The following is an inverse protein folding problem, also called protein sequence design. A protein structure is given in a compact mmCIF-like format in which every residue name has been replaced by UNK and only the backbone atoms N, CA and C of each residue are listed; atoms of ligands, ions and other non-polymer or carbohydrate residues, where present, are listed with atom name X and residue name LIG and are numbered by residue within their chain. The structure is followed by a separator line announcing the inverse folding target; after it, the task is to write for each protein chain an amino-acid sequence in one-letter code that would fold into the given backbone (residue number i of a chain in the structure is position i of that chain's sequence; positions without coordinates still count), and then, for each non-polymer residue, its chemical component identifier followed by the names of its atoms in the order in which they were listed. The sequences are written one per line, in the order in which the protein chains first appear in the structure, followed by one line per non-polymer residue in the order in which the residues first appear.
data_IF_827074124018
#
_entry.id   IF_827074124018
#
_cell.length_a   1.000
_cell.length_b   1.000
_cell.length_c   1.000
_cell.angle_alpha   90.00
_cell.angle_beta   90.00
_cell.angle_gamma   90.00
#
_symmetry.space_group_name_H-M   'P 1'
#
loop_
_entity.id
_entity.type
_entity.pdbx_description
1 polymer ?
#
# COMPACT_ATOMS: atom_id res chain seq x y z
N UNK A 1 -13.05 20.20 23.14
CA UNK A 1 -11.68 20.64 22.55
C UNK A 1 -10.70 19.37 21.62
N UNK A 2 -11.39 19.47 20.35
CA UNK A 2 -11.16 18.55 19.64
C UNK A 2 -9.32 17.28 19.79
N UNK A 3 -9.65 16.32 19.96
CA UNK A 3 -8.15 15.59 19.65
C UNK A 3 -7.68 15.72 18.05
N UNK A 4 -5.97 15.69 17.60
CA UNK A 4 -5.71 15.15 16.52
C UNK A 4 -5.21 13.64 16.50
N UNK A 5 -4.90 13.24 15.64
CA UNK A 5 -4.91 11.60 15.20
C UNK A 5 -3.83 10.99 16.11
N UNK A 6 -2.78 11.80 16.56
CA UNK A 6 -1.37 11.43 17.04
C UNK A 6 -1.71 11.08 18.75
N UNK A 7 -3.03 11.41 19.15
CA UNK A 7 -3.53 11.43 20.84
C UNK A 7 -4.39 9.54 20.57
N UNK A 8 -4.19 9.38 19.45
CA UNK A 8 -4.89 7.77 19.17
C UNK A 8 -4.02 6.71 19.79
N UNK A 9 -5.28 5.66 20.12
CA UNK A 9 -4.49 4.37 20.09
C UNK A 9 -4.92 2.90 19.90
N UNK A 10 -4.21 1.81 19.28
CA UNK A 10 -4.78 0.79 18.76
C UNK A 10 -5.82 0.22 19.68
N UNK A 11 -6.74 -0.15 19.69
CA UNK A 11 -8.26 -1.17 19.93
C UNK A 11 -8.51 -2.64 19.46
N UNK A 12 -7.98 -3.43 20.45
CA UNK A 12 -8.25 -4.66 19.55
C UNK A 12 -9.50 -5.79 18.94
N UNK A 13 -9.25 -6.47 18.70
CA UNK A 13 -10.80 -7.31 18.03
C UNK A 13 -10.40 -8.89 17.95
N UNK A 14 -11.05 -9.42 17.89
CA UNK A 14 -11.10 -10.95 17.85
C UNK A 14 -10.95 -11.39 16.90
N UNK A 15 -9.73 -11.51 16.44
CA UNK A 15 -9.37 -11.88 14.88
C UNK A 15 -9.54 -12.96 14.13
N UNK A 16 -9.55 -14.17 15.39
CA UNK A 16 -9.65 -15.56 15.10
C UNK A 16 -11.20 -15.53 14.25
N UNK A 17 -11.83 -15.19 15.26
CA UNK A 17 -13.19 -15.50 14.73
C UNK A 17 -13.57 -14.71 13.84
N UNK A 18 -13.43 -13.55 13.95
CA UNK A 18 -13.94 -12.60 12.73
C UNK A 18 -13.65 -13.02 11.22
N UNK A 19 -11.70 -14.06 11.33
CA UNK A 19 -11.41 -14.44 10.06
C UNK A 19 -12.01 -15.50 9.72
N UNK A 20 -12.72 -16.50 10.77
CA UNK A 20 -12.94 -17.79 10.90
C UNK A 20 -14.85 -17.21 9.55
N UNK A 21 -15.55 -16.69 10.94
CA UNK A 21 -17.10 -15.80 10.03
C UNK A 21 -16.77 -15.05 9.06
N UNK A 22 -15.72 -14.51 8.06
CA UNK A 22 -15.31 -14.45 7.06
C UNK A 22 -15.38 -15.52 5.96
N UNK A 23 -14.42 -16.19 6.49
CA UNK A 23 -14.00 -17.89 5.72
C UNK A 23 -15.22 -18.30 4.98
N UNK A 24 -16.11 -18.53 6.57
CA UNK A 24 -17.78 -19.08 6.29
C UNK A 24 -18.69 -18.65 5.39
N UNK A 25 -18.23 -16.97 5.33
CA UNK A 25 -19.58 -16.37 4.23
C UNK A 25 -18.81 -16.35 3.14
N UNK A 26 -17.74 -16.41 3.12
CA UNK A 26 -17.28 -16.46 1.94
C UNK A 26 -17.53 -17.96 0.92
N UNK A 27 -17.22 -19.00 1.75
CA UNK A 27 -17.30 -20.23 1.57
C UNK A 27 -19.11 -20.26 0.77
N UNK A 28 -20.19 -19.99 1.66
CA UNK A 28 -21.24 -19.60 1.55
C UNK A 28 -22.16 -18.85 0.07
N UNK A 29 -21.16 -17.79 -0.73
CA UNK A 29 -21.52 -17.09 -1.36
C UNK A 29 -20.79 -17.30 -2.61
N UNK A 30 -19.98 -18.18 -2.40
CA UNK A 30 -18.75 -18.86 -3.32
C UNK A 30 -17.80 -17.57 -3.95
N UNK A 31 -17.69 -16.37 -3.01
CA UNK A 31 -17.54 -15.21 -3.22
C UNK A 31 -16.07 -14.99 -2.71
N UNK A 32 -15.08 -14.92 -3.58
CA UNK A 32 -13.42 -14.74 -3.04
C UNK A 32 -13.16 -13.68 -2.32
N UNK A 33 -12.24 -13.54 -1.12
CA UNK A 33 -11.56 -12.31 -0.43
C UNK A 33 -10.47 -11.80 -0.95
N UNK A 34 -10.27 -10.20 -0.75
CA UNK A 34 -9.13 -9.93 -1.37
C UNK A 34 -9.08 -8.41 0.03
N UNK A 35 -8.12 -8.80 0.98
CA UNK A 35 -7.29 -7.58 1.85
C UNK A 35 -6.63 -7.19 1.27
N UNK A 36 -6.98 -5.39 1.82
CA UNK A 36 -6.45 -4.41 1.39
C UNK A 36 -5.37 -4.41 2.93
N UNK A 37 -3.94 -5.10 2.60
CA UNK A 37 -3.06 -4.89 3.14
C UNK A 37 -2.52 -4.16 3.13
N UNK A 38 -2.03 -2.76 2.84
CA UNK A 38 -1.21 -1.71 2.08
C UNK A 38 -1.04 -0.83 3.56
N UNK A 39 0.40 -0.19 3.79
CA UNK A 39 0.50 0.13 5.17
C UNK A 39 1.39 -0.78 6.12
N UNK A 40 0.98 -0.19 7.53
CA UNK A 40 1.53 -0.45 8.43
C UNK A 40 0.71 -1.98 9.56
N UNK A 41 0.85 -2.97 8.92
CA UNK A 41 0.20 -4.43 8.59
C UNK A 41 1.48 -5.17 10.03
N UNK A 42 0.56 -5.43 11.21
CA UNK A 42 1.02 -6.15 12.25
C UNK A 42 1.32 -7.38 11.42
N UNK A 43 2.70 -7.87 12.04
CA UNK A 43 3.18 -9.65 11.66
C UNK A 43 2.53 -10.78 11.73
N UNK A 44 2.14 -10.40 12.66
CA UNK A 44 0.97 -11.80 12.77
C UNK A 44 0.00 -11.46 12.30
N UNK A 45 -0.98 -10.30 11.86
CA UNK A 45 -2.06 -10.61 10.73
C UNK A 45 -1.48 -11.26 9.14
N UNK A 46 -0.33 -10.91 8.83
CA UNK A 46 0.00 -11.30 7.48
C UNK A 46 0.12 -13.08 7.35
N UNK A 47 0.31 -13.67 8.09
CA UNK A 47 0.39 -15.32 8.26
C UNK A 47 -1.49 -15.87 8.27
N UNK A 48 -2.05 -14.97 9.49
CA UNK A 48 -3.57 -15.05 9.51
C UNK A 48 -4.20 -15.10 8.34
N UNK A 49 -4.19 -13.92 7.58
CA UNK A 49 -4.81 -13.83 6.56
C UNK A 49 -4.45 -14.74 5.26
N UNK A 50 -2.98 -15.05 5.14
CA UNK A 50 -2.78 -16.09 4.21
C UNK A 50 -3.13 -17.10 4.50
N UNK A 51 -3.46 -18.01 5.55
CA UNK A 51 -3.75 -18.88 6.33
C UNK A 51 -5.32 -19.21 6.02
N UNK A 52 -5.88 -18.09 6.31
CA UNK A 52 -7.49 -17.70 5.86
C UNK A 52 -7.96 -17.77 4.20
N UNK A 53 -7.25 -17.66 3.79
CA UNK A 53 -7.74 -17.80 2.23
C UNK A 53 -7.51 -16.13 1.98
N UNK A 54 -7.29 -15.31 2.81
CA UNK A 54 -7.20 -13.90 1.92
C UNK A 54 -6.56 -13.73 0.86
N UNK A 55 -6.49 -12.77 -0.21
CA UNK A 55 -5.84 -12.30 -1.00
C UNK A 55 -5.59 -11.26 -0.84
N UNK A 56 -3.84 -11.17 -1.25
CA UNK A 56 -3.09 -10.41 -0.51
C UNK A 56 -3.43 -9.13 -1.50
N UNK A 57 -3.25 -7.25 -1.50
CA UNK A 57 -3.24 -6.59 -2.29
C UNK A 57 -1.85 -5.79 -2.44
N UNK A 58 -1.41 -5.43 -3.42
CA UNK A 58 -0.52 -5.39 -4.19
C UNK A 58 -0.03 -4.63 -4.66
N UNK A 59 0.05 -3.18 -4.14
CA UNK A 59 0.14 -1.78 -4.98
C UNK A 59 1.76 -1.80 -5.36
N UNK A 60 2.02 -1.86 -7.24
CA UNK A 60 3.59 -1.58 -7.38
C UNK A 60 4.45 -0.16 -7.09
N UNK A 61 3.50 0.94 -7.14
CA UNK A 61 4.00 2.74 -7.04
C UNK A 61 4.32 2.12 -4.93
N UNK A 62 3.89 1.63 -4.51
CA UNK A 62 4.09 1.60 -3.35
C UNK A 62 5.52 0.32 -3.19
N UNK A 63 5.46 -0.72 -3.74
CA UNK A 63 6.12 -1.71 -3.72
C UNK A 63 7.84 -1.27 -3.89
N UNK A 64 8.40 -0.18 -3.80
CA UNK A 64 9.82 0.24 -3.81
C UNK A 64 10.73 -0.24 -2.71
N UNK A 65 11.44 -1.31 -2.92
CA UNK A 65 12.16 -2.00 -2.38
C UNK A 65 13.26 -1.25 -1.58
N UNK A 66 14.20 -1.27 -0.28
CA UNK A 66 14.98 -0.33 0.88
C UNK A 66 16.07 0.52 -0.31
N UNK A 67 16.16 -0.18 -1.63
CA UNK A 67 17.24 0.45 -2.72
C UNK A 67 16.34 0.93 -3.98
N UNK A 68 15.21 1.54 -3.49
CA UNK A 68 14.58 2.33 -4.36
C UNK A 68 14.48 1.26 -5.95
N UNK A 69 13.94 0.26 -5.80
CA UNK A 69 13.61 -0.39 -6.96
C UNK A 69 12.43 -1.31 -7.13
N UNK A 70 12.13 -1.82 -8.10
CA UNK A 70 10.72 -2.18 -8.00
C UNK A 70 10.86 -3.51 -7.66
N UNK A 71 10.15 -3.93 -7.19
CA UNK A 71 10.10 -5.82 -6.75
C UNK A 71 10.03 -6.67 -8.35
N UNK A 72 10.73 -7.16 -8.25
CA UNK A 72 10.51 -8.23 -9.56
C UNK A 72 9.26 -8.66 -9.79
N UNK A 73 8.76 -9.21 -11.36
CA UNK A 73 7.04 -9.99 -11.35
C UNK A 73 7.49 -11.13 -10.46
N UNK A 74 7.97 -12.18 -10.64
CA UNK A 74 8.42 -13.45 -10.25
C UNK A 74 8.68 -13.62 -8.96
N UNK A 75 8.63 -12.38 -8.53
CA UNK A 75 8.48 -12.17 -6.74
C UNK A 75 7.53 -12.01 -5.90
N UNK A 76 6.28 -11.72 -7.26
CA UNK A 76 5.10 -11.62 -6.37
C UNK A 76 4.34 -12.45 -5.97
N UNK A 77 3.67 -12.78 -4.37
CA UNK A 77 3.38 -13.75 -4.26
C UNK A 77 2.11 -14.20 -5.01
N UNK A 78 2.26 -15.18 -5.07
CA UNK A 78 0.92 -16.07 -6.08
C UNK A 78 -0.53 -15.93 -5.29
N UNK A 79 -1.18 -15.75 -3.63
CA UNK A 79 -1.88 -15.50 -3.45
C UNK A 79 -2.07 -14.02 -3.23
N UNK A 80 -2.09 -13.24 -4.13
CA UNK A 80 -2.11 -11.65 -4.38
C UNK A 80 -2.92 -10.91 -5.83
N UNK A 81 -3.65 -10.20 -5.54
CA UNK A 81 -3.94 -8.95 -6.55
C UNK A 81 -2.77 -8.21 -6.82
N UNK A 82 -2.41 -7.75 -7.72
CA UNK A 82 -1.18 -7.04 -8.35
C UNK A 82 -2.47 -6.43 -9.01
N UNK A 83 -1.64 -4.36 -8.83
CA UNK A 83 -2.31 -3.48 -9.25
C UNK A 83 -0.82 -2.48 -9.36
N UNK A 84 -1.11 -1.40 -10.70
CA UNK A 84 -0.44 -0.33 -10.92
C UNK A 84 -0.74 0.84 -9.75
N UNK A 85 -1.54 0.77 -9.58
CA UNK A 85 -2.47 2.48 -8.51
C UNK A 85 -3.65 1.62 -8.02
N UNK A 86 -3.67 2.68 -7.12
CA UNK A 86 -5.35 2.69 -6.31
C UNK A 86 -6.22 3.88 -6.92
N UNK A 87 -7.48 3.88 -6.08
CA UNK A 87 -7.93 5.40 -5.93
C UNK A 87 -7.16 6.24 -5.39
N UNK A 88 -7.11 5.68 -4.15
CA UNK A 88 -6.38 6.66 -3.17
C UNK A 88 -4.85 7.49 -3.56
N UNK A 89 -4.38 6.83 -4.99
CA UNK A 89 -3.00 7.08 -5.43
C UNK A 89 -2.84 7.84 -6.83
N UNK A 90 -1.97 8.34 -7.08
CA UNK A 90 -1.69 9.31 -8.31
C UNK A 90 -1.97 8.37 -9.53
N UNK A 91 -2.34 8.34 -10.64
CA UNK A 91 -2.83 7.48 -11.73
C UNK A 91 -0.99 7.54 -12.28
N UNK A 92 -0.85 6.67 -13.52
CA UNK A 92 0.76 6.46 -13.61
C UNK A 92 1.25 7.52 -13.83
N UNK A 93 0.65 8.19 -14.63
CA UNK A 93 1.22 9.65 -15.36
C UNK A 93 1.37 10.82 -14.34
N UNK A 94 0.60 10.94 -13.21
CA UNK A 94 0.30 11.56 -12.30
C UNK A 94 1.50 11.11 -11.25
N UNK A 95 2.06 10.26 -10.91
CA UNK A 95 3.14 9.67 -10.31
C UNK A 95 4.59 9.73 -11.13
N UNK A 96 4.56 10.01 -12.06
CA UNK A 96 5.72 9.85 -13.11
C UNK A 96 6.05 11.39 -13.33
N UNK A 97 4.95 12.47 -13.04
CA UNK A 97 5.01 13.75 -13.18
C UNK A 97 5.07 14.71 -11.60
N UNK A 98 5.37 13.71 -10.95
CA UNK A 98 5.33 14.45 -9.65
C UNK A 98 3.31 14.75 -8.85
N UNK A 99 2.60 15.19 -9.71
CA UNK A 99 1.54 15.82 -9.88
C UNK A 99 1.00 15.64 -8.33
N UNK A 100 1.00 14.43 -7.88
CA UNK A 100 0.45 14.20 -6.84
C UNK A 100 1.28 14.99 -5.78
N UNK A 101 2.85 15.26 -5.91
CA UNK A 101 3.06 15.89 -4.69
C UNK A 101 2.87 17.68 -4.86
N UNK A 102 2.87 18.07 -6.09
CA UNK A 102 2.90 19.58 -6.45
C UNK A 102 1.33 20.07 -6.26
N UNK A 103 0.46 18.61 -6.60
CA UNK A 103 -0.67 18.78 -5.95
C UNK A 103 -1.23 19.39 -4.28
N UNK A 104 -0.63 18.35 -3.77
CA UNK A 104 -0.87 18.02 -2.57
C UNK A 104 -0.16 18.93 -1.23
N UNK A 105 1.11 19.78 -2.42
CA UNK A 105 1.62 20.97 -1.34
C UNK A 105 0.80 22.21 -1.84
N UNK A 106 0.06 22.09 -3.01
CA UNK A 106 -1.02 23.41 -3.71
C UNK A 106 -2.35 23.63 -2.31
N UNK A 107 -2.88 22.34 -2.21
CA UNK A 107 -3.52 22.08 -1.15
C UNK A 107 -3.14 22.14 0.54
N UNK A 108 -1.80 22.12 0.65
CA UNK A 108 -1.53 22.37 2.35
C UNK A 108 -0.80 21.01 3.12
N UNK A 109 -1.29 20.07 2.07
CA UNK A 109 -0.92 18.55 2.38
C UNK A 109 0.74 18.81 3.06
N UNK A 110 1.29 18.89 2.85
CA UNK A 110 2.84 18.67 2.68
C UNK A 110 3.51 20.49 3.20
N UNK A 111 2.96 20.84 4.44
CA UNK A 111 3.77 21.90 4.94
C UNK A 111 5.00 21.90 5.66
N UNK A 112 5.94 21.20 6.00
CA UNK A 112 7.41 21.22 5.81
C UNK A 112 8.01 20.80 4.62
N UNK A 113 8.87 22.08 4.16
CA UNK A 113 9.49 21.87 2.95
C UNK A 113 10.57 20.58 2.63
N UNK A 114 11.14 20.71 4.07
CA UNK A 114 12.30 19.60 4.29
C UNK A 114 11.97 18.17 4.02
N UNK A 115 10.39 17.80 4.24
CA UNK A 115 9.92 16.38 3.71
C UNK A 115 9.46 16.33 2.70
N UNK A 116 9.18 17.81 1.89
CA UNK A 116 8.58 17.67 0.53
C UNK A 116 9.38 17.20 0.01
N UNK A 117 11.23 18.51 0.23
CA UNK A 117 12.12 18.13 -0.89
C UNK A 117 12.22 16.72 -0.92
N UNK A 118 12.41 15.86 0.34
CA UNK A 118 12.65 14.43 0.61
C UNK A 118 11.91 13.67 -0.47
N UNK A 119 10.51 14.22 -0.51
CA UNK A 119 9.56 13.07 -1.19
C UNK A 119 9.81 13.37 -2.95
N UNK A 120 10.14 14.34 -3.33
CA UNK A 120 10.80 14.93 -4.95
C UNK A 120 12.16 13.85 -4.91
N UNK A 121 12.76 14.02 -3.91
CA UNK A 121 14.16 13.49 -4.11
C UNK A 121 13.70 11.67 -4.57
N UNK A 122 12.98 10.98 -3.52
CA UNK A 122 12.54 9.49 -3.48
C UNK A 122 12.17 9.46 -4.50
N UNK A 123 10.99 10.28 -5.37
CA UNK A 123 10.37 10.15 -6.51
C UNK A 123 11.28 9.92 -7.98
N UNK A 124 12.29 10.67 -7.63
CA UNK A 124 13.53 11.04 -9.01
C UNK A 124 14.34 9.49 -9.06
N UNK A 125 14.97 9.19 -7.67
CA UNK A 125 15.35 7.85 -7.18
C UNK A 125 14.80 6.80 -8.07
N UNK A 126 13.63 6.27 -7.85
CA UNK A 126 12.62 5.82 -8.40
C UNK A 126 12.05 5.56 -9.56
N UNK A 127 12.34 6.45 -10.35
CA UNK A 127 11.95 6.65 -11.91
C UNK A 127 13.40 5.75 -12.83
N UNK A 128 14.56 7.02 -12.22
CA UNK A 128 15.47 6.72 -12.66
C UNK A 128 16.33 5.08 -12.74
N UNK A 129 15.83 4.66 -11.38
CA UNK A 129 16.53 3.09 -11.48
C UNK A 129 14.84 2.34 -12.30
N UNK A 130 13.57 2.47 -12.49
CA UNK A 130 13.15 2.15 -13.63
C UNK A 130 13.37 2.05 -15.01
N UNK A 131 13.91 3.13 -15.46
CA UNK A 131 13.99 3.83 -16.63
C UNK A 131 15.56 2.78 -16.93
N UNK A 132 16.77 2.53 -16.37
CA UNK A 132 17.76 1.74 -16.22
C UNK A 132 17.48 0.45 -16.35
N UNK A 133 16.61 0.06 -16.10
CA UNK A 133 16.76 -1.40 -16.36
C UNK A 133 15.41 -2.17 -17.54
N UNK A 134 15.26 -0.86 -18.14
CA UNK A 134 14.21 -1.32 -19.56
C UNK A 134 15.26 -1.24 -20.83
N UNK A 135 16.36 -0.68 -20.55
CA UNK A 135 17.58 -0.81 -20.99
C UNK A 135 17.93 -2.20 -21.75
#
# INVERSE_FOLDING_TARGET
MVKTADHGAYVQYPVDDLLSLLALESQRHRCMVIGEDLGTVPVEIVSKLRNSGVYSYKCSILRVMPEKTFRAPALYPEQSMAVATTHDLPTLRGYWESGDLTLGKALGLYPDEVVLRGLYQDRELAETRAAGRAA
#
